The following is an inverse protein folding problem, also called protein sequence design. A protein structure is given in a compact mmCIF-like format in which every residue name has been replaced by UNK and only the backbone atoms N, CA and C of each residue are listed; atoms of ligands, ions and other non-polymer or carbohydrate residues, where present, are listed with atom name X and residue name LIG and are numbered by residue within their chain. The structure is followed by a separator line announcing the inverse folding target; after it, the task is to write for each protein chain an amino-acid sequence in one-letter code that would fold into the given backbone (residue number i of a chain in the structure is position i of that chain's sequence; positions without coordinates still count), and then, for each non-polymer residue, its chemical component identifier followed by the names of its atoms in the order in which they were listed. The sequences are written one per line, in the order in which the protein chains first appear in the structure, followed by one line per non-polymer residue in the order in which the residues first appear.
data_IF_300195283223
#
_entry.id   IF_300195283223
#
_cell.length_a   1.000
_cell.length_b   1.000
_cell.length_c   1.000
_cell.angle_alpha   90.00
_cell.angle_beta   90.00
_cell.angle_gamma   90.00
#
_symmetry.space_group_name_H-M   'P 1'
#
loop_
_entity.id
_entity.type
_entity.pdbx_description
1 polymer ?
#
# COMPACT_ATOMS: atom_id res chain seq x y z
N UNK A 1 -54.18 7.17 7.84
CA UNK A 1 -53.24 8.05 6.46
C UNK A 1 -51.49 7.34 7.35
N UNK A 2 -50.96 6.46 6.70
CA UNK A 2 -49.58 5.88 6.86
C UNK A 2 -48.67 6.26 6.37
N UNK A 3 -48.03 7.28 6.72
CA UNK A 3 -46.83 7.81 6.03
C UNK A 3 -45.65 6.83 5.78
N UNK A 4 -45.34 6.65 4.39
CA UNK A 4 -44.69 5.78 4.26
C UNK A 4 -43.23 6.24 4.28
N UNK A 5 -42.46 5.57 5.10
CA UNK A 5 -40.97 5.75 5.52
C UNK A 5 -39.85 5.53 5.00
N UNK A 6 -40.14 4.82 4.22
CA UNK A 6 -39.51 4.33 2.77
C UNK A 6 -38.61 5.75 1.76
N UNK A 7 -39.31 6.50 1.69
CA UNK A 7 -38.86 7.81 1.05
C UNK A 7 -38.12 8.97 1.62
N UNK A 8 -37.33 9.16 2.35
CA UNK A 8 -36.71 10.79 2.84
C UNK A 8 -35.08 9.63 3.02
N UNK A 9 -34.61 10.20 1.44
CA UNK A 9 -33.03 10.00 1.24
C UNK A 9 -32.80 11.26 1.82
N UNK A 10 -32.08 10.96 3.13
CA UNK A 10 -31.15 11.57 3.38
C UNK A 10 -29.78 11.87 2.56
N UNK A 11 -29.60 12.73 1.48
CA UNK A 11 -28.66 13.01 0.89
C UNK A 11 -27.77 13.84 2.39
N UNK A 12 -26.71 13.16 2.97
CA UNK A 12 -26.41 13.65 3.64
C UNK A 12 -24.66 13.99 3.81
N UNK A 13 -24.67 14.32 2.36
CA UNK A 13 -23.31 14.90 1.85
C UNK A 13 -21.99 13.54 1.58
N UNK A 14 -22.16 12.47 2.74
CA UNK A 14 -21.34 11.28 2.29
C UNK A 14 -20.83 10.97 0.82
N UNK A 15 -22.18 10.72 0.44
CA UNK A 15 -21.95 10.48 -1.49
C UNK A 15 -20.71 11.34 -1.88
N UNK A 16 -20.39 12.63 -1.59
CA UNK A 16 -19.40 13.67 -2.28
C UNK A 16 -17.91 12.94 -2.11
N UNK A 17 -17.41 12.12 -1.20
CA UNK A 17 -15.81 12.24 -1.37
C UNK A 17 -15.47 11.04 -0.68
N UNK A 18 -15.57 9.82 -0.16
CA UNK A 18 -14.07 8.98 -0.36
C UNK A 18 -13.48 9.48 -1.51
N UNK A 19 -11.90 9.40 -1.89
CA UNK A 19 -11.32 9.33 -3.13
C UNK A 19 -10.60 7.99 -3.08
N UNK A 20 -10.66 7.31 -3.92
CA UNK A 20 -10.14 6.13 -4.69
C UNK A 20 -9.78 6.07 -5.52
N UNK A 21 -8.39 5.72 -5.84
CA UNK A 21 -7.21 5.70 -6.87
C UNK A 21 -6.72 4.23 -7.29
N UNK A 22 -6.78 4.12 -8.50
CA UNK A 22 -6.13 2.36 -9.34
C UNK A 22 -4.66 2.61 -9.08
N UNK A 23 -3.70 1.98 -8.76
CA UNK A 23 -2.64 1.87 -8.71
C UNK A 23 -2.14 0.11 -9.03
N UNK A 24 -1.07 0.50 -10.12
CA UNK A 24 -0.56 -1.08 -10.32
C UNK A 24 0.36 -1.26 -9.10
N UNK A 25 0.72 -2.12 -8.62
CA UNK A 25 1.61 -1.98 -7.95
C UNK A 25 3.17 -2.97 -8.27
N UNK A 26 2.82 -4.19 -8.59
CA UNK A 26 3.69 -5.25 -8.19
C UNK A 26 3.61 -5.68 -10.11
N UNK A 27 4.40 -6.19 -10.66
CA UNK A 27 4.04 -6.96 -12.54
C UNK A 27 5.15 -7.91 -12.23
N UNK A 28 5.04 -8.84 -12.82
CA UNK A 28 5.65 -9.98 -13.53
C UNK A 28 5.41 -10.54 -15.04
N UNK A 29 6.94 -10.44 -15.49
CA UNK A 29 6.86 -10.64 -17.07
C UNK A 29 7.28 -11.47 -17.58
N UNK A 30 7.14 -12.40 -18.64
CA UNK A 30 7.79 -13.48 -18.77
C UNK A 30 8.16 -12.51 -20.65
N UNK A 31 9.46 -12.33 -20.69
CA UNK A 31 10.25 -12.58 -21.84
C UNK A 31 10.45 -13.12 -22.86
N UNK A 32 10.62 -13.35 -23.97
CA UNK A 32 11.00 -14.54 -24.87
C UNK A 32 10.84 -14.32 -26.40
N UNK A 33 12.63 -14.76 -26.76
CA UNK A 33 12.67 -14.61 -28.44
C UNK A 33 11.90 -15.60 -29.21
N UNK A 34 10.88 -16.25 -29.59
CA UNK A 34 10.15 -17.20 -30.14
C UNK A 34 11.60 -18.45 -30.95
N UNK A 35 11.98 -17.38 -31.97
CA UNK A 35 12.85 -17.73 -33.01
C UNK A 35 14.06 -18.74 -32.40
N UNK A 36 14.48 -17.91 -31.65
CA UNK A 36 15.65 -18.76 -31.05
C UNK A 36 15.83 -19.97 -30.30
N UNK A 37 14.42 -20.35 -30.13
CA UNK A 37 14.22 -21.68 -29.56
C UNK A 37 14.71 -22.47 -30.58
N UNK A 38 14.49 -22.40 -32.04
CA UNK A 38 14.61 -23.36 -32.87
C UNK A 38 16.44 -23.08 -33.40
N UNK A 39 16.98 -22.30 -32.82
CA UNK A 39 17.96 -22.41 -33.15
C UNK A 39 19.15 -22.31 -31.84
N UNK A 40 18.73 -22.40 -30.70
CA UNK A 40 20.01 -22.64 -29.35
C UNK A 40 19.58 -24.00 -29.04
N UNK A 41 17.92 -24.68 -28.88
CA UNK A 41 17.39 -25.37 -28.70
C UNK A 41 17.47 -25.55 -26.43
N UNK A 42 17.62 -26.81 -26.37
CA UNK A 42 17.45 -26.73 -24.61
C UNK A 42 18.69 -27.20 -24.14
N UNK A 43 19.80 -26.41 -23.63
CA UNK A 43 21.17 -26.54 -23.29
C UNK A 43 21.90 -25.77 -22.60
N UNK A 44 22.46 -26.12 -21.14
CA UNK A 44 22.47 -26.25 -20.26
C UNK A 44 24.20 -25.08 -20.82
N UNK A 45 24.11 -23.33 -20.89
CA UNK A 45 25.57 -22.87 -21.12
C UNK A 45 26.17 -23.37 -20.17
N UNK A 46 27.16 -23.88 -19.88
CA UNK A 46 28.55 -24.39 -18.93
C UNK A 46 29.56 -23.18 -18.70
N UNK A 47 29.94 -23.00 -19.95
CA UNK A 47 31.14 -21.95 -20.20
C UNK A 47 30.48 -20.55 -19.53
N UNK A 48 29.38 -20.15 -19.95
CA UNK A 48 29.07 -18.59 -19.41
C UNK A 48 28.62 -18.94 -18.31
N UNK A 49 27.66 -19.40 -17.63
CA UNK A 49 27.85 -19.87 -15.93
C UNK A 49 28.89 -19.65 -15.06
N UNK A 50 30.25 -20.83 -15.68
CA UNK A 50 31.14 -20.80 -14.49
C UNK A 50 31.82 -19.41 -14.69
N UNK A 51 32.08 -18.62 -16.17
CA UNK A 51 32.46 -17.42 -16.39
C UNK A 51 31.67 -16.13 -15.34
N UNK A 52 30.36 -16.37 -15.48
CA UNK A 52 29.15 -15.31 -14.52
C UNK A 52 29.88 -15.33 -13.32
N UNK A 53 29.33 -17.17 -13.18
CA UNK A 53 29.80 -17.69 -11.38
C UNK A 53 30.88 -16.93 -10.76
N UNK A 54 31.82 -17.04 -12.09
CA UNK A 54 33.36 -16.30 -11.07
C UNK A 54 33.91 -14.90 -11.07
N UNK A 55 33.46 -14.20 -12.19
CA UNK A 55 33.42 -12.52 -12.59
C UNK A 55 32.52 -12.00 -11.88
N UNK A 56 30.96 -12.43 -11.45
CA UNK A 56 29.65 -11.67 -10.86
C UNK A 56 29.11 -12.67 -9.87
N UNK A 57 29.42 -13.40 -9.68
CA UNK A 57 28.38 -14.97 -8.91
C UNK A 57 27.37 -13.97 -8.10
N UNK A 58 27.33 -12.59 -7.49
CA UNK A 58 25.79 -11.81 -6.75
C UNK A 58 25.03 -12.26 -8.08
N UNK A 59 25.12 -11.75 -9.04
CA UNK A 59 23.69 -11.82 -10.61
C UNK A 59 23.79 -13.83 -10.66
N UNK A 60 24.23 -14.57 -10.22
CA UNK A 60 23.87 -16.15 -9.95
C UNK A 60 22.70 -16.71 -9.33
N UNK A 61 21.42 -17.05 -9.54
CA UNK A 61 20.67 -17.56 -8.79
C UNK A 61 19.58 -18.37 -9.31
N UNK A 62 19.63 -19.44 -8.40
CA UNK A 62 18.72 -20.37 -8.19
C UNK A 62 17.12 -20.07 -8.12
N UNK A 63 16.71 -20.39 -9.74
CA UNK A 63 15.20 -19.90 -9.52
C UNK A 63 14.35 -20.97 -9.94
N UNK A 64 13.23 -21.06 -9.11
CA UNK A 64 12.68 -22.64 -9.42
C UNK A 64 11.02 -22.24 -10.36
N UNK A 65 11.45 -23.71 -10.76
CA UNK A 65 10.28 -23.51 -12.10
C UNK A 65 9.42 -24.55 -11.72
N UNK A 66 7.94 -24.58 -12.44
CA UNK A 66 7.21 -25.75 -12.50
C UNK A 66 7.17 -26.01 -13.62
N UNK A 67 7.62 -27.32 -14.36
CA UNK A 67 7.83 -28.29 -15.36
C UNK A 67 6.68 -29.68 -14.98
N UNK A 68 5.98 -29.89 -15.49
CA UNK A 68 5.33 -31.10 -15.59
C UNK A 68 4.51 -31.37 -14.19
N UNK A 69 4.25 -31.02 -13.52
CA UNK A 69 3.91 -30.68 -11.95
C UNK A 69 5.01 -31.23 -11.21
N UNK A 70 6.04 -31.26 -11.85
CA UNK A 70 7.36 -30.87 -10.27
C UNK A 70 7.67 -29.71 -10.65
N UNK A 71 8.59 -29.55 -9.35
CA UNK A 71 9.64 -28.16 -9.14
C UNK A 71 11.22 -28.69 -9.15
N UNK A 72 11.73 -27.91 -10.44
CA UNK A 72 12.75 -27.89 -10.69
C UNK A 72 13.63 -26.58 -11.16
N UNK A 73 15.04 -26.53 -10.03
CA UNK A 73 15.61 -25.17 -9.89
C UNK A 73 16.06 -25.34 -11.12
N UNK A 74 16.26 -24.20 -11.30
CA UNK A 74 17.76 -23.77 -12.77
C UNK A 74 18.33 -22.59 -12.33
N UNK A 75 19.43 -22.31 -13.01
CA UNK A 75 20.45 -21.19 -12.68
C UNK A 75 20.01 -20.21 -14.12
N UNK A 76 19.77 -19.05 -13.23
CA UNK A 76 19.47 -17.80 -13.91
C UNK A 76 20.62 -16.65 -13.67
N UNK A 77 21.12 -15.80 -15.02
CA UNK A 77 21.63 -14.74 -14.49
C UNK A 77 20.36 -13.69 -14.03
N UNK A 78 20.29 -13.36 -13.01
CA UNK A 78 19.69 -12.17 -12.51
C UNK A 78 19.99 -11.13 -12.07
N UNK A 79 19.76 -9.95 -12.64
CA UNK A 79 20.02 -8.71 -12.16
C UNK A 79 18.82 -8.00 -12.50
N UNK A 80 19.22 -6.25 -11.23
CA UNK A 80 18.91 -5.52 -11.27
C UNK A 80 18.79 -4.33 -12.56
N UNK A 81 17.49 -3.95 -13.28
CA UNK A 81 18.03 -3.20 -14.76
C UNK A 81 17.76 -1.95 -13.77
N UNK A 82 16.79 -1.38 -13.01
CA UNK A 82 16.53 -0.51 -12.13
C UNK A 82 16.69 -0.01 -10.67
N UNK A 83 16.91 0.90 -10.13
CA UNK A 83 17.01 0.81 -8.28
C UNK A 83 17.20 2.11 -8.07
N UNK A 84 16.23 2.22 -6.67
CA UNK A 84 16.28 4.08 -5.95
C UNK A 84 17.64 4.16 -5.42
N UNK A 85 17.97 5.25 -5.63
CA UNK A 85 19.13 5.79 -5.61
C UNK A 85 20.63 4.70 -4.93
N UNK A 86 22.12 5.01 -5.38
CA UNK A 86 21.93 6.66 -5.60
C UNK A 86 23.63 5.60 -6.61
N UNK A 87 23.49 5.03 -7.78
CA UNK A 87 23.97 5.45 -8.85
C UNK A 87 24.81 3.81 -8.99
N UNK A 88 25.05 3.05 -7.92
CA UNK A 88 25.77 1.86 -7.41
C UNK A 88 25.13 0.39 -7.32
N UNK A 89 24.89 -0.10 -8.85
CA UNK A 89 23.84 -1.15 -8.65
C UNK A 89 25.16 -2.43 -7.78
N UNK A 90 26.24 -1.87 -7.53
CA UNK A 90 27.15 -3.24 -6.98
C UNK A 90 27.03 -3.01 -5.19
N UNK A 91 26.62 -1.98 -4.58
CA UNK A 91 26.81 -2.10 -3.24
C UNK A 91 25.16 -2.68 -2.56
N UNK A 92 23.62 -2.23 -3.26
CA UNK A 92 22.82 -2.50 -2.39
C UNK A 92 22.03 -3.54 -3.42
N UNK A 93 21.94 -4.69 -2.84
CA UNK A 93 21.10 -5.77 -3.26
C UNK A 93 19.26 -5.93 -3.29
N UNK A 94 19.74 -5.16 -1.33
CA UNK A 94 18.48 -5.70 -0.35
C UNK A 94 17.38 -4.97 -0.36
N UNK A 95 17.12 -3.60 -0.97
CA UNK A 95 16.15 -2.14 -0.51
C UNK A 95 15.70 -1.62 -1.58
N UNK A 96 16.50 -1.66 -2.92
CA UNK A 96 15.85 -0.45 -3.49
C UNK A 96 15.46 -0.85 -5.26
N UNK A 97 15.31 -2.17 -5.44
CA UNK A 97 15.17 -2.48 -7.03
C UNK A 97 13.63 -2.10 -7.36
N UNK A 98 13.67 -1.40 -8.47
CA UNK A 98 12.50 -0.82 -9.15
C UNK A 98 11.92 -2.25 -10.52
N UNK A 99 13.27 -2.69 -10.71
CA UNK A 99 13.31 -3.62 -11.80
C UNK A 99 14.49 -4.27 -11.97
N UNK A 100 13.92 -6.19 -12.31
CA UNK A 100 15.04 -6.87 -12.86
C UNK A 100 14.68 -7.44 -14.04
N UNK A 101 15.83 -8.30 -14.59
CA UNK A 101 15.88 -9.43 -15.76
C UNK A 101 16.49 -10.56 -15.24
N UNK A 102 15.68 -11.60 -14.89
CA UNK A 102 16.78 -13.18 -14.86
C UNK A 102 16.39 -13.94 -16.08
N UNK A 103 17.47 -14.08 -16.47
CA UNK A 103 17.53 -14.90 -18.01
C UNK A 103 18.74 -15.92 -17.76
N UNK A 104 17.68 -17.47 -18.02
CA UNK A 104 17.83 -18.88 -18.07
C UNK A 104 19.18 -19.17 -19.02
N UNK A 105 20.14 -19.52 -17.91
CA UNK A 105 21.79 -20.22 -18.79
C UNK A 105 21.61 -21.40 -19.45
N UNK A 106 19.99 -21.88 -19.46
CA UNK A 106 19.71 -23.49 -19.95
C UNK A 106 18.95 -23.16 -21.83
N UNK A 107 18.20 -21.85 -21.42
CA UNK A 107 17.03 -21.26 -22.43
C UNK A 107 17.18 -19.74 -22.24
N UNK A 108 18.39 -19.32 -22.82
CA UNK A 108 18.87 -18.05 -23.11
C UNK A 108 17.58 -17.27 -23.36
N UNK A 109 16.92 -17.75 -24.53
CA UNK A 109 16.12 -17.49 -25.18
C UNK A 109 14.12 -17.04 -24.62
N UNK A 110 14.50 -17.39 -23.61
CA UNK A 110 13.41 -17.19 -22.03
C UNK A 110 14.22 -16.59 -21.12
N UNK A 111 13.36 -15.08 -19.91
CA UNK A 111 13.24 -14.52 -19.48
C UNK A 111 12.15 -14.18 -18.44
N UNK A 112 12.43 -13.85 -17.29
CA UNK A 112 11.74 -13.72 -16.67
C UNK A 112 12.04 -11.82 -16.19
N UNK A 113 10.65 -10.98 -15.82
CA UNK A 113 10.85 -9.50 -15.49
C UNK A 113 10.54 -9.11 -13.73
N UNK A 114 10.34 -8.40 -13.48
CA UNK A 114 10.11 -8.09 -12.25
C UNK A 114 9.61 -6.34 -12.48
N UNK A 115 9.02 -5.40 -12.19
CA UNK A 115 8.85 -4.41 -11.85
C UNK A 115 7.40 -3.76 -10.84
N UNK A 116 8.41 -2.67 -9.98
CA UNK A 116 7.32 -2.18 -9.12
C UNK A 116 7.15 -0.76 -9.96
N UNK A 117 5.55 -0.78 -9.91
CA UNK A 117 5.51 0.54 -10.67
C UNK A 117 4.92 1.68 -9.62
N UNK A 118 4.70 1.30 -8.57
CA UNK A 118 4.63 2.44 -7.36
C UNK A 118 6.24 3.13 -7.65
N UNK A 119 7.52 2.41 -7.19
CA UNK A 119 8.57 2.94 -7.32
C UNK A 119 9.32 3.34 -8.34
N UNK A 120 8.77 3.01 -9.69
CA UNK A 120 9.06 3.95 -10.90
C UNK A 120 8.10 5.08 -10.76
N UNK A 121 7.16 4.93 -10.65
CA UNK A 121 6.07 6.30 -10.57
C UNK A 121 7.13 7.37 -9.97
N UNK A 122 7.32 6.98 -8.19
CA UNK A 122 8.20 7.76 -7.72
C UNK A 122 9.21 8.40 -8.31
N UNK A 123 10.02 7.50 -8.90
CA UNK A 123 11.48 7.62 -9.00
C UNK A 123 11.32 8.86 -10.32
N UNK A 124 10.26 8.66 -11.10
CA UNK A 124 10.34 9.57 -12.19
C UNK A 124 9.51 11.37 -11.76
N UNK A 125 9.01 10.56 -10.70
CA UNK A 125 8.45 12.25 -10.13
C UNK A 125 9.39 12.94 -8.82
N UNK A 126 10.85 12.27 -8.65
CA UNK A 126 11.63 12.80 -7.89
C UNK A 126 11.05 12.51 -5.97
N UNK A 127 9.76 11.85 -5.77
CA UNK A 127 8.98 11.39 -4.67
C UNK A 127 9.50 10.66 -3.56
N UNK A 128 10.11 11.00 -2.75
CA UNK A 128 11.04 10.13 -1.52
C UNK A 128 9.87 9.53 -1.26
N UNK A 129 10.16 8.15 -1.14
CA UNK A 129 8.96 7.04 -0.51
C UNK A 129 8.83 7.23 0.90
N UNK A 130 10.17 7.73 1.65
CA UNK A 130 10.29 7.37 2.94
C UNK A 130 9.24 9.21 3.73
N UNK A 131 9.37 10.09 2.70
CA UNK A 131 8.56 11.56 3.44
C UNK A 131 7.29 11.12 3.82
N UNK A 132 6.62 9.75 3.87
CA UNK A 132 4.86 9.60 3.58
C UNK A 132 4.95 8.55 4.56
N UNK A 133 5.62 7.29 4.48
CA UNK A 133 5.43 6.05 4.73
C UNK A 133 6.14 5.83 6.17
N UNK A 134 5.48 5.07 7.34
CA UNK A 134 5.88 4.33 8.50
C UNK A 134 7.28 2.77 7.61
N UNK A 135 8.06 3.39 6.87
CA UNK A 135 9.20 2.77 6.22
C UNK A 135 9.22 1.80 5.25
N UNK A 136 7.68 2.13 4.86
CA UNK A 136 6.79 1.25 3.51
C UNK A 136 7.36 2.00 2.08
N UNK A 137 8.23 1.57 1.40
CA UNK A 137 8.71 2.00 0.51
C UNK A 137 7.97 1.97 -1.01
N UNK A 138 6.97 1.01 -0.75
CA UNK A 138 6.02 0.71 -2.40
C UNK A 138 4.63 0.84 -1.98
N UNK A 139 4.65 2.51 -1.83
CA UNK A 139 3.24 3.22 -1.19
C UNK A 139 3.27 4.35 -2.20
N UNK A 140 2.34 4.99 -3.01
CA UNK A 140 1.97 6.47 -2.91
C UNK A 140 2.28 6.76 -2.14
N UNK A 141 2.23 8.72 -2.07
CA UNK A 141 1.94 9.50 -1.00
C UNK A 141 0.31 9.52 -0.82
N UNK A 142 -0.62 9.75 -0.11
CA UNK A 142 -1.99 9.97 0.21
C UNK A 142 -2.07 11.21 -0.08
N UNK A 143 -1.05 12.46 -0.47
CA UNK A 143 -1.79 13.56 -1.40
C UNK A 143 -1.70 13.40 -2.68
N UNK A 144 -1.33 12.28 -2.96
CA UNK A 144 -1.25 11.76 -5.10
C UNK A 144 -2.81 11.34 -5.02
N UNK A 145 -3.35 11.96 -5.61
CA UNK A 145 -4.68 11.28 -5.78
C UNK A 145 -5.24 11.43 -7.46
N UNK A 146 -6.51 10.90 -7.48
CA UNK A 146 -6.93 10.18 -9.01
C UNK A 146 -8.10 11.49 -9.06
N UNK A 147 -8.05 12.11 -10.45
CA UNK A 147 -8.68 13.46 -10.72
C UNK A 147 -9.97 12.47 -11.43
N UNK A 148 -11.19 13.23 -12.16
CA UNK A 148 -11.98 12.48 -12.74
C UNK A 148 -11.62 12.56 -14.01
N UNK A 149 -10.40 12.85 -14.49
CA UNK A 149 -9.98 12.32 -15.63
C UNK A 149 -9.02 10.83 -15.99
N UNK A 150 -9.03 10.46 -14.94
CA UNK A 150 -8.44 9.13 -14.74
C UNK A 150 -6.67 9.41 -15.00
N UNK A 151 -5.95 10.57 -14.61
CA UNK A 151 -4.77 11.22 -15.19
C UNK A 151 -4.13 10.00 -14.34
N UNK A 152 -3.97 9.71 -13.03
CA UNK A 152 -2.43 8.77 -12.35
C UNK A 152 -2.69 7.52 -13.14
N UNK A 153 -4.07 6.97 -13.35
CA UNK A 153 -4.05 5.74 -14.23
C UNK A 153 -3.64 5.61 -15.50
N UNK A 154 -3.75 6.98 -16.26
CA UNK A 154 -3.03 6.86 -17.41
C UNK A 154 -1.92 7.17 -17.63
N UNK A 155 -1.37 8.05 -16.30
CA UNK A 155 0.35 7.97 -16.11
C UNK A 155 1.13 6.44 -15.88
N UNK A 156 0.08 5.93 -15.15
CA UNK A 156 0.33 4.51 -14.99
C UNK A 156 0.84 3.75 -16.14
N UNK A 157 -0.36 3.65 -17.16
CA UNK A 157 -0.35 3.05 -18.20
C UNK A 157 0.72 3.41 -18.99
N UNK A 158 1.05 4.80 -19.13
CA UNK A 158 1.90 5.33 -19.76
C UNK A 158 3.53 4.40 -19.67
N UNK A 159 3.67 4.61 -18.30
CA UNK A 159 4.99 4.06 -17.51
C UNK A 159 5.27 2.78 -17.90
N UNK A 160 4.02 1.99 -17.77
CA UNK A 160 3.94 0.62 -17.97
C UNK A 160 4.54 0.63 -19.26
N UNK A 161 3.96 0.55 -19.96
CA UNK A 161 4.17 0.71 -21.64
C UNK A 161 5.58 1.16 -22.07
N UNK A 162 6.08 1.42 -21.31
CA UNK A 162 7.65 2.16 -21.76
C UNK A 162 8.71 1.00 -21.00
N UNK A 163 8.27 0.54 -19.67
CA UNK A 163 8.99 -0.06 -19.10
C UNK A 163 8.80 -1.39 -19.43
N UNK A 164 7.94 -2.09 -20.12
CA UNK A 164 7.74 -2.94 -21.31
C UNK A 164 8.47 -3.46 -22.45
N UNK A 165 8.84 -1.86 -22.97
CA UNK A 165 10.00 -1.49 -24.25
C UNK A 165 11.02 -1.78 -23.80
N UNK A 166 11.51 -1.36 -22.59
CA UNK A 166 12.80 -1.30 -22.23
C UNK A 166 13.40 -2.32 -21.73
N UNK A 167 12.67 -3.15 -21.25
CA UNK A 167 12.84 -4.76 -20.81
C UNK A 167 13.26 -5.33 -22.06
N UNK A 168 12.59 -5.43 -23.40
CA UNK A 168 13.27 -5.81 -24.90
C UNK A 168 14.66 -5.28 -25.23
N UNK A 169 15.00 -4.13 -25.13
CA UNK A 169 16.43 -3.05 -25.15
C UNK A 169 17.09 -4.01 -24.07
N UNK A 170 17.02 -3.68 -22.92
CA UNK A 170 17.49 -4.83 -22.03
C UNK A 170 18.31 -6.35 -22.13
N UNK A 171 16.94 -6.46 -22.47
CA UNK A 171 17.07 -8.33 -22.40
C UNK A 171 18.21 -8.85 -24.07
N UNK A 172 17.50 -7.52 -24.98
CA UNK A 172 18.43 -8.09 -26.38
C UNK A 172 20.10 -7.42 -25.96
N UNK A 173 20.41 -6.25 -24.93
CA UNK A 173 21.58 -6.50 -24.63
C UNK A 173 22.57 -7.11 -24.10
N UNK A 174 22.01 -8.03 -22.69
CA UNK A 174 22.11 -9.34 -21.84
C UNK A 174 22.20 -10.32 -22.80
N UNK A 175 21.85 -10.61 -23.84
CA UNK A 175 21.94 -11.54 -24.83
C UNK A 175 22.88 -11.60 -25.76
N UNK A 176 23.30 -10.00 -26.33
CA UNK A 176 24.74 -10.03 -26.91
C UNK A 176 25.76 -9.99 -25.91
N UNK A 177 25.77 -9.49 -25.03
CA UNK A 177 27.13 -9.29 -24.31
C UNK A 177 27.37 -10.15 -23.70
N UNK A 178 26.55 -10.79 -23.18
CA UNK A 178 26.52 -12.14 -22.20
C UNK A 178 26.59 -13.42 -22.68
N UNK A 179 25.27 -13.62 -23.88
CA UNK A 179 25.14 -15.00 -24.10
C UNK A 179 25.93 -14.71 -25.64
N UNK A 180 26.52 -13.61 -26.34
CA UNK A 180 27.09 -14.01 -27.65
C UNK A 180 26.01 -14.16 -28.93
N UNK A 181 24.87 -13.67 -28.16
CA UNK A 181 23.21 -13.77 -29.27
C UNK A 181 22.96 -12.75 -30.07
N UNK A 182 23.90 -12.24 -30.55
CA UNK A 182 22.82 -11.41 -31.88
C UNK A 182 22.04 -11.59 -32.27
N UNK A 183 20.63 -11.47 -32.27
CA UNK A 183 19.62 -11.62 -32.38
C UNK A 183 19.14 -11.39 -33.96
N UNK A 184 19.82 -9.64 -33.74
CA UNK A 184 18.74 -8.59 -35.22
C UNK A 184 19.95 -9.69 -36.49
N UNK A 185 21.50 -10.14 -35.99
CA UNK A 185 22.23 -10.86 -37.04
C UNK A 185 21.61 -11.90 -37.08
N UNK A 186 21.18 -12.64 -36.50
CA UNK A 186 20.85 -13.93 -37.04
C UNK A 186 19.59 -14.03 -37.48
N UNK A 187 18.52 -12.61 -37.35
CA UNK A 187 17.12 -12.38 -37.75
C UNK A 187 17.99 -12.75 -39.37
N UNK A 188 19.13 -11.62 -40.04
CA UNK A 188 19.16 -11.35 -41.10
C UNK A 188 19.71 -12.69 -41.87
N UNK A 189 20.64 -13.26 -41.07
CA UNK A 189 21.58 -14.83 -41.82
C UNK A 189 19.90 -16.02 -42.23
N UNK A 190 18.99 -15.84 -40.89
CA UNK A 190 18.15 -17.03 -41.71
C UNK A 190 16.79 -16.27 -42.30
N UNK A 191 17.49 -15.20 -43.38
CA UNK A 191 16.35 -15.07 -43.75
C UNK A 191 14.91 -13.97 -43.29
N UNK A 192 14.92 -13.65 -42.13
CA UNK A 192 13.43 -13.50 -41.21
C UNK A 192 13.37 -12.20 -41.36
N UNK A 193 13.11 -11.55 -42.50
CA UNK A 193 13.44 -10.27 -42.55
C UNK A 193 12.21 -9.66 -42.58
N UNK A 194 11.02 -9.93 -42.50
CA UNK A 194 9.73 -9.83 -42.30
C UNK A 194 9.17 -9.60 -40.47
N UNK A 195 10.01 -9.74 -39.83
CA UNK A 195 9.80 -9.76 -38.24
C UNK A 195 10.50 -8.58 -37.92
N UNK A 196 8.92 -7.69 -37.61
CA UNK A 196 9.72 -6.14 -36.93
C UNK A 196 10.04 -6.43 -35.64
N UNK A 197 11.01 -5.23 -34.81
CA UNK A 197 11.45 -5.45 -33.82
C UNK A 197 10.55 -6.09 -32.47
N UNK A 198 9.40 -5.47 -32.24
CA UNK A 198 8.46 -6.01 -31.45
C UNK A 198 8.31 -6.86 -31.38
N UNK A 199 8.15 -7.88 -32.68
CA UNK A 199 7.96 -9.38 -32.41
C UNK A 199 9.74 -10.25 -32.67
N UNK A 200 10.34 -9.61 -32.15
CA UNK A 200 11.73 -9.86 -32.29
C UNK A 200 11.91 -10.39 -30.38
N UNK A 201 10.91 -9.57 -29.92
CA UNK A 201 11.42 -9.78 -28.47
C UNK A 201 9.35 -9.72 -28.14
N UNK A 202 9.29 -10.74 -27.52
CA UNK A 202 8.20 -10.48 -27.07
C UNK A 202 7.74 -10.40 -25.11
N UNK A 203 7.10 -9.59 -24.92
CA UNK A 203 7.28 -9.24 -23.43
C UNK A 203 5.73 -9.70 -23.06
N UNK A 204 5.37 -10.68 -22.23
CA UNK A 204 3.90 -11.13 -21.87
C UNK A 204 3.57 -10.77 -20.23
N UNK A 205 2.82 -10.28 -19.92
CA UNK A 205 2.36 -10.25 -18.33
C UNK A 205 1.79 -11.37 -17.52
N UNK A 206 3.04 -11.99 -16.72
CA UNK A 206 2.17 -13.24 -16.25
C UNK A 206 1.42 -12.86 -15.16
N UNK A 207 1.51 -12.20 -13.92
CA UNK A 207 0.64 -11.69 -12.71
C UNK A 207 1.21 -9.81 -12.79
N UNK A 208 -0.42 -9.55 -12.39
CA UNK A 208 -0.07 -7.98 -11.94
C UNK A 208 -0.74 -7.88 -10.63
N UNK A 209 -0.47 -7.27 -9.66
CA UNK A 209 -1.08 -7.04 -8.44
C UNK A 209 -1.45 -5.32 -8.85
N UNK A 210 -2.82 -5.19 -8.74
CA UNK A 210 -3.53 -4.31 -9.64
C UNK A 210 -4.18 -3.81 -8.29
N UNK A 211 -4.25 -2.56 -7.41
CA UNK A 211 -4.79 -2.09 -5.95
C UNK A 211 -5.58 -0.83 -6.23
N UNK A 212 -7.28 -0.95 -5.74
CA UNK A 212 -7.68 0.09 -5.46
C UNK A 212 -7.19 0.40 -3.73
N UNK A 213 -6.98 1.99 -3.95
CA UNK A 213 -6.77 2.42 -2.54
C UNK A 213 -8.04 3.57 -2.36
N UNK A 214 -8.37 3.37 -1.38
CA UNK A 214 -9.44 4.04 -0.15
C UNK A 214 -8.43 5.01 0.60
N UNK A 215 -8.48 6.22 -0.29
CA UNK A 215 -7.91 7.23 0.91
C UNK A 215 -8.21 7.97 1.99
N UNK A 216 -8.07 7.64 2.91
CA UNK A 216 -7.97 8.63 4.62
C UNK A 216 -8.87 7.58 4.59
N UNK A 217 -9.25 5.88 4.85
CA UNK A 217 -9.79 5.18 4.94
C UNK A 217 -9.22 4.42 6.19
N UNK A 218 -9.81 4.09 6.83
CA UNK A 218 -8.72 2.68 7.69
C UNK A 218 -9.87 1.63 7.62
N UNK A 219 -9.15 -0.13 8.48
CA UNK A 219 -9.60 -1.00 7.54
C UNK A 219 -11.05 -1.52 8.39
N UNK A 220 -10.99 -0.54 9.74
CA UNK A 220 -13.05 -0.50 10.26
C UNK A 220 -13.99 -0.34 9.66
N UNK A 221 -13.53 0.71 8.79
CA UNK A 221 -14.60 1.46 7.83
C UNK A 221 -15.14 -0.26 6.55
N UNK A 222 -14.21 -0.94 6.83
CA UNK A 222 -14.90 -2.07 5.65
C UNK A 222 -15.31 -2.88 6.47
N UNK A 223 -15.78 -3.03 7.61
CA UNK A 223 -16.04 -4.23 8.56
C UNK A 223 -17.54 -4.85 7.67
N UNK A 224 -18.15 -4.32 6.88
CA UNK A 224 -19.62 -4.39 6.77
C UNK A 224 -19.75 -5.59 5.30
N UNK A 225 -18.30 -5.39 4.87
CA UNK A 225 -17.08 -6.25 3.78
C UNK A 225 -17.93 -7.51 4.17
N UNK A 226 -16.98 -7.85 5.33
CA UNK A 226 -16.90 -8.75 5.98
C UNK A 226 -18.36 -9.54 6.90
N UNK A 227 -19.57 -8.41 6.58
CA UNK A 227 -20.93 -9.03 7.32
C UNK A 227 -21.68 -9.13 6.30
N UNK A 228 -21.67 -8.45 4.95
CA UNK A 228 -22.45 -9.07 4.06
C UNK A 228 -22.28 -10.62 3.15
N UNK A 229 -21.01 -11.45 4.03
CA UNK A 229 -21.19 -12.38 3.54
C UNK A 229 -21.72 -13.60 3.91
N UNK A 230 -22.95 -13.86 2.99
CA UNK A 230 -23.40 -15.61 3.13
C UNK A 230 -22.56 -16.60 2.50
N UNK A 231 -21.81 -16.34 1.84
CA UNK A 231 -20.23 -17.77 1.65
C UNK A 231 -19.69 -16.98 1.21
N UNK A 232 -18.06 -17.46 1.75
CA UNK A 232 -16.88 -17.89 1.58
C UNK A 232 -16.04 -17.17 2.43
N UNK A 233 -14.62 -18.01 2.83
CA UNK A 233 -14.19 -17.87 3.70
C UNK A 233 -13.07 -16.95 3.63
N UNK A 234 -13.17 -16.29 5.06
CA UNK A 234 -12.10 -15.20 5.22
C UNK A 234 -11.22 -16.00 6.33
N UNK A 235 -10.13 -15.48 5.77
CA UNK A 235 -8.80 -16.05 6.46
C UNK A 235 -8.05 -15.29 6.92
N UNK A 236 -8.33 -14.55 8.65
CA UNK A 236 -7.58 -13.32 8.83
C UNK A 236 -6.62 -14.30 9.53
N UNK A 237 -5.30 -13.67 9.38
CA UNK A 237 -4.01 -14.19 9.79
C UNK A 237 -3.86 -13.07 10.66
N UNK A 238 -3.59 -12.77 11.94
CA UNK A 238 -3.27 -12.22 13.71
C UNK A 238 -1.66 -11.26 13.03
N UNK A 239 -1.55 -10.54 11.89
CA UNK A 239 -0.23 -9.80 11.35
C UNK A 239 -1.57 -8.34 12.22
N UNK A 240 0.08 -7.59 12.80
CA UNK A 240 -0.53 -6.42 13.12
C UNK A 240 -1.29 -5.62 12.08
N UNK A 241 -0.75 -6.00 10.76
CA UNK A 241 -1.49 -4.90 9.54
C UNK A 241 -3.41 -5.90 9.33
N UNK A 242 -3.78 -6.84 10.15
CA UNK A 242 -4.95 -7.10 10.06
C UNK A 242 -5.34 -7.46 8.57
N UNK A 243 -4.16 -8.15 8.10
CA UNK A 243 -4.28 -8.48 6.32
C UNK A 243 -5.25 -9.42 5.81
N UNK A 244 -6.90 -9.14 5.13
CA UNK A 244 -7.94 -10.13 5.31
C UNK A 244 -7.56 -10.64 3.60
N UNK A 245 -7.76 -12.16 3.67
CA UNK A 245 -7.58 -12.83 2.08
C UNK A 245 -9.09 -13.24 2.14
N UNK A 246 -9.64 -13.17 0.53
CA UNK A 246 -10.72 -13.34 0.16
C UNK A 246 -10.16 -14.64 -0.71
N UNK A 247 -10.46 -15.88 -0.47
CA UNK A 247 -11.01 -16.89 -1.68
C UNK A 247 -11.96 -17.00 -2.33
N UNK A 248 -12.33 -17.57 -3.37
CA UNK A 248 -13.49 -18.09 -4.08
C UNK A 248 -13.32 -19.41 -4.11
N UNK A 249 -14.33 -20.24 -3.66
CA UNK A 249 -14.49 -21.86 -3.32
C UNK A 249 -14.13 -22.31 -5.01
N UNK A 250 -14.16 -22.05 -5.77
CA UNK A 250 -13.90 -22.66 -7.13
C UNK A 250 -12.34 -22.53 -7.34
N UNK A 251 -12.04 -24.05 -7.58
CA UNK A 251 -10.60 -25.06 -7.76
C UNK A 251 -10.02 -24.04 -9.15
N UNK A 252 -8.95 -23.24 -9.30
CA UNK A 252 -8.12 -22.55 -10.16
C UNK A 252 -8.61 -21.31 -10.64
N UNK A 253 -8.66 -20.16 -9.43
CA UNK A 253 -9.17 -18.89 -8.84
C UNK A 253 -7.72 -18.35 -9.73
N UNK A 254 -8.52 -17.35 -10.55
CA UNK A 254 -7.62 -16.17 -12.01
C UNK A 254 -7.39 -15.38 -10.89
N UNK A 255 -7.61 -14.99 -9.78
CA UNK A 255 -8.00 -13.47 -9.44
C UNK A 255 -7.40 -14.16 -7.64
N UNK A 256 -6.74 -13.33 -6.74
CA UNK A 256 -6.42 -13.01 -5.74
C UNK A 256 -6.90 -12.09 -5.17
N UNK A 257 -8.23 -11.66 -4.02
CA UNK A 257 -8.06 -10.59 -3.38
C UNK A 257 -7.62 -10.57 -1.99
N UNK A 258 -7.14 -9.65 -2.09
CA UNK A 258 -6.49 -9.25 -0.22
C UNK A 258 -7.16 -8.08 0.26
N UNK A 259 -7.47 -7.29 1.35
CA UNK A 259 -7.67 -6.10 2.21
C UNK A 259 -6.56 -5.94 3.14
N UNK A 260 -5.76 -4.97 3.49
CA UNK A 260 -5.11 -4.68 4.72
C UNK A 260 -4.88 -3.27 4.69
N UNK A 261 -4.92 -2.64 5.53
CA UNK A 261 -4.09 -1.29 5.79
C UNK A 261 -2.71 -1.11 5.26
N UNK A 262 -2.29 -0.09 4.24
CA UNK A 262 -1.37 -0.15 3.71
C UNK A 262 -0.54 0.94 4.49
N UNK A 263 -1.24 1.97 4.66
CA UNK A 263 -1.02 3.13 5.33
C UNK A 263 -1.78 3.90 6.58
N UNK A 264 -1.05 4.70 7.00
CA UNK A 264 -2.00 5.57 7.90
C UNK A 264 -2.79 6.60 6.62
N UNK A 265 -4.31 5.93 6.74
CA UNK A 265 -5.70 6.29 6.13
C UNK A 265 -5.36 5.95 4.46
N UNK A 266 -4.60 4.93 4.03
CA UNK A 266 -4.89 4.07 3.17
C UNK A 266 -5.37 2.74 2.91
N UNK A 267 -6.35 2.29 2.59
CA UNK A 267 -6.68 1.16 2.91
C UNK A 267 -6.76 0.61 1.69
N UNK A 268 -5.70 -0.50 1.42
CA UNK A 268 -5.78 -0.95 -0.19
C UNK A 268 -6.75 -2.42 -0.13
N UNK A 269 -6.96 -2.30 -1.25
CA UNK A 269 -8.16 -3.67 -1.82
C UNK A 269 -7.17 -4.01 -3.17
N UNK A 270 -6.10 -5.03 -2.67
CA UNK A 270 -5.39 -5.71 -3.59
C UNK A 270 -6.19 -6.67 -4.75
N UNK A 271 -5.71 -7.10 -6.02
CA UNK A 271 -6.24 -7.74 -6.72
C UNK A 271 -4.98 -8.43 -7.53
N UNK A 272 -4.47 -9.58 -7.23
CA UNK A 272 -3.66 -10.01 -8.32
C UNK A 272 -4.05 -10.64 -8.92
N UNK A 273 -4.21 -10.49 -10.22
CA UNK A 273 -4.40 -11.12 -11.91
C UNK A 273 -3.45 -11.96 -12.26
N UNK A 274 -3.68 -13.24 -12.63
CA UNK A 274 -2.37 -14.22 -12.74
C UNK A 274 -3.12 -14.77 -14.12
N UNK A 275 -2.10 -15.51 -14.94
CA UNK A 275 -2.10 -16.35 -16.57
C UNK A 275 -2.50 -15.49 -17.34
N UNK A 276 -3.76 -16.15 -18.30
CA UNK A 276 -4.27 -15.39 -19.12
C UNK A 276 -5.27 -14.01 -18.81
N UNK A 277 -5.82 -13.81 -17.33
CA UNK A 277 -6.61 -13.20 -17.13
C UNK A 277 -5.81 -11.70 -17.10
N UNK A 278 -4.22 -11.68 -16.76
CA UNK A 278 -3.25 -10.21 -16.79
C UNK A 278 -3.21 -10.11 -18.22
N UNK A 279 -3.47 -11.39 -18.93
CA UNK A 279 -3.10 -10.89 -20.73
C UNK A 279 -4.47 -9.97 -21.19
N UNK A 280 -5.15 -10.71 -20.34
CA UNK A 280 -6.80 -10.13 -21.61
C UNK A 280 -6.71 -8.39 -20.89
N UNK A 281 -6.45 -8.16 -19.47
CA UNK A 281 -6.75 -6.74 -18.77
C UNK A 281 -5.52 -6.22 -19.18
N UNK A 282 -4.14 -6.68 -19.09
CA UNK A 282 -3.18 -5.36 -19.41
C UNK A 282 -3.02 -5.76 -20.74
N UNK A 283 -3.58 -4.86 -21.51
CA UNK A 283 -2.95 -4.91 -23.19
C UNK A 283 -1.91 -3.99 -23.49
N UNK A 284 -1.31 -4.56 -24.56
CA UNK A 284 -0.14 -3.55 -24.99
C UNK A 284 -0.98 -2.07 -25.68
N UNK A 285 -1.77 -1.77 -25.65
CA UNK A 285 -1.83 -0.31 -26.32
C UNK A 285 -2.36 0.77 -25.19
N UNK A 286 -1.77 1.83 -25.03
CA UNK A 286 -1.66 2.81 -23.94
C UNK A 286 -3.13 3.69 -23.93
N UNK A 287 -3.76 3.67 -25.55
CA UNK A 287 -5.15 4.32 -25.27
C UNK A 287 -6.05 3.38 -24.35
N UNK A 288 -5.91 1.95 -24.95
CA UNK A 288 -7.09 1.16 -23.99
C UNK A 288 -6.94 0.72 -22.65
N UNK A 289 -5.37 0.79 -22.38
CA UNK A 289 -5.33 -0.17 -20.62
C UNK A 289 -5.68 0.93 -19.98
N UNK A 290 -5.47 1.92 -19.68
CA UNK A 290 -6.30 2.67 -18.47
C UNK A 290 -8.25 1.71 -18.02
N UNK A 291 -8.94 1.78 -19.64
CA UNK A 291 -10.23 1.38 -19.54
C UNK A 291 -10.26 -0.33 -19.63
N UNK A 292 -9.00 -0.81 -19.42
CA UNK A 292 -9.46 -2.42 -19.73
C UNK A 292 -8.76 -2.86 -18.02
N UNK A 293 -7.95 -1.97 -17.32
CA UNK A 293 -7.91 -2.15 -16.19
C UNK A 293 -8.77 -1.60 -15.45
N UNK A 294 -9.69 -0.56 -15.73
CA UNK A 294 -10.81 0.02 -14.89
C UNK A 294 -12.01 -1.38 -15.10
N UNK A 295 -12.00 -1.80 -15.61
CA UNK A 295 -12.93 -3.11 -16.52
C UNK A 295 -12.49 -4.42 -15.61
N UNK A 296 -10.91 -4.58 -15.54
CA UNK A 296 -10.81 -5.53 -14.75
C UNK A 296 -11.10 -5.33 -13.21
N UNK A 297 -10.90 -4.05 -13.06
CA UNK A 297 -11.03 -4.25 -11.49
C UNK A 297 -12.37 -4.11 -11.26
N UNK A 298 -14.12 -4.02 -11.71
CA UNK A 298 -14.74 -3.76 -11.58
C UNK A 298 -15.08 -5.38 -11.38
N UNK A 299 -14.77 -6.01 -13.02
CA UNK A 299 -14.91 -7.92 -12.79
C UNK A 299 -14.59 -8.37 -11.43
N UNK A 300 -13.09 -7.51 -11.10
CA UNK A 300 -13.08 -8.52 -9.83
C UNK A 300 -13.41 -8.12 -8.64
N UNK A 301 -14.07 -7.00 -9.08
CA UNK A 301 -15.61 -6.85 -7.11
C UNK A 301 -16.39 -7.80 -7.78
N UNK A 302 -17.32 -8.11 -8.91
CA UNK A 302 -18.35 -8.63 -9.45
C UNK A 302 -17.75 -10.04 -8.84
N UNK A 303 -16.70 -10.40 -9.25
CA UNK A 303 -16.06 -11.42 -8.98
C UNK A 303 -16.31 -12.11 -7.49
N UNK A 304 -16.11 -11.44 -6.24
CA UNK A 304 -15.85 -11.08 -4.86
C UNK A 304 -17.44 -11.06 -4.44
N UNK A 305 -18.45 -10.86 -5.19
CA UNK A 305 -19.83 -10.49 -4.77
C UNK A 305 -19.95 -9.21 -4.31
N UNK A 306 -19.00 -7.94 -4.93
CA UNK A 306 -19.07 -6.75 -4.53
C UNK A 306 -18.97 -5.97 -5.70
N UNK A 307 -19.61 -4.59 -5.25
CA UNK A 307 -20.10 -3.92 -6.65
C UNK A 307 -19.09 -2.44 -6.56
N UNK A 308 -17.91 -2.20 -7.75
CA UNK A 308 -17.00 -1.53 -7.10
C UNK A 308 -17.27 0.40 -7.24
N UNK A 309 -18.87 0.54 -8.12
CA UNK A 309 -19.16 1.58 -7.83
C UNK A 309 -20.09 2.07 -6.94
N UNK A 310 -20.77 1.22 -5.99
CA UNK A 310 -21.76 1.18 -4.91
C UNK A 310 -21.11 0.92 -3.66
N UNK A 311 -19.68 0.14 -4.16
CA UNK A 311 -19.08 -0.06 -2.17
C UNK A 311 -18.55 1.51 -1.73
N UNK A 312 -18.47 1.85 -0.74
CA UNK A 312 -18.56 2.69 0.25
C UNK A 312 -18.03 2.16 1.91
N UNK A 313 -17.33 3.01 2.13
CA UNK A 313 -16.54 3.19 3.35
C UNK A 313 -17.71 3.14 4.71
N UNK A 314 -17.47 2.58 5.81
CA UNK A 314 -18.77 3.25 6.56
C UNK A 314 -18.01 4.36 7.22
N UNK A 315 -19.26 4.84 7.67
CA UNK A 315 -18.70 6.66 8.22
C UNK A 315 -18.74 5.96 9.48
N UNK A 316 -16.82 6.33 9.94
CA UNK A 316 -16.52 6.34 11.10
C UNK A 316 -17.01 8.00 11.97
N UNK A 317 -18.20 8.26 12.59
CA UNK A 317 -17.64 9.52 13.24
C UNK A 317 -16.42 9.77 14.55
N UNK A 318 -15.57 10.74 14.00
CA UNK A 318 -14.56 10.53 15.45
C UNK A 318 -15.02 10.18 16.53
N UNK A 319 -16.08 10.23 17.27
CA UNK A 319 -17.07 9.66 18.30
C UNK A 319 -16.72 8.56 18.50
N UNK A 320 -16.84 7.71 17.03
CA UNK A 320 -17.78 5.81 17.11
C UNK A 320 -15.83 5.44 17.72
N UNK A 321 -15.01 5.82 17.07
CA UNK A 321 -13.39 5.65 17.83
C UNK A 321 -13.16 6.05 18.90
N UNK A 322 -13.54 6.92 19.36
CA UNK A 322 -12.97 7.82 20.52
C UNK A 322 -14.17 6.65 21.52
N UNK A 323 -15.54 5.94 21.14
CA UNK A 323 -16.29 5.50 22.22
C UNK A 323 -15.57 3.59 21.89
N UNK A 324 -14.96 3.14 20.95
CA UNK A 324 -14.36 1.94 21.41
C UNK A 324 -13.15 2.24 21.92
N UNK A 325 -12.43 3.37 22.46
CA UNK A 325 -11.74 3.22 23.55
C UNK A 325 -12.38 3.64 25.22
N UNK A 326 -13.49 4.05 25.34
CA UNK A 326 -13.74 4.55 25.96
C UNK A 326 -14.70 3.03 26.39
N UNK A 327 -14.96 2.11 25.85
CA UNK A 327 -14.99 0.45 25.84
C UNK A 327 -14.21 -0.15 26.26
N UNK A 328 -13.00 -0.23 25.75
CA UNK A 328 -12.08 -0.82 26.02
C UNK A 328 -11.45 -0.18 27.34
N UNK A 329 -11.26 0.76 27.64
CA UNK A 329 -10.84 1.47 28.98
C UNK A 329 -11.86 1.47 30.02
N UNK A 330 -12.82 1.51 29.29
CA UNK A 330 -14.15 1.07 30.46
C UNK A 330 -14.47 2.28 31.27
N UNK A 331 -14.05 3.77 30.34
CA UNK A 331 -14.22 4.78 30.87
C UNK A 331 -15.18 5.59 30.30
N UNK A 332 -16.27 6.60 30.79
CA UNK A 332 -16.68 7.48 30.14
C UNK A 332 -16.18 8.22 29.12
N UNK A 333 -16.74 8.45 27.61
CA UNK A 333 -16.34 9.26 26.48
C UNK A 333 -15.91 10.49 27.12
N UNK A 334 -16.32 11.15 27.78
CA UNK A 334 -15.88 12.22 28.06
C UNK A 334 -14.14 12.56 28.92
N UNK A 335 -14.12 11.29 29.69
CA UNK A 335 -13.01 10.90 29.98
C UNK A 335 -11.76 10.82 29.01
N UNK A 336 -12.23 9.87 28.04
CA UNK A 336 -11.34 9.69 26.97
C UNK A 336 -11.10 10.50 26.62
N UNK A 337 -12.36 11.66 25.97
CA UNK A 337 -11.55 13.14 25.59
C UNK A 337 -10.80 13.51 26.05
N UNK A 338 -10.76 13.80 27.11
CA UNK A 338 -9.94 14.50 28.24
C UNK A 338 -8.63 13.63 28.19
N UNK A 339 -8.40 12.72 28.18
CA UNK A 339 -7.20 11.73 28.07
C UNK A 339 -6.32 12.38 26.60
N UNK A 340 -7.28 11.86 25.53
CA UNK A 340 -6.91 12.15 23.96
C UNK A 340 -6.37 13.61 23.69
N UNK A 341 -7.48 14.44 23.87
CA UNK A 341 -7.35 15.90 23.50
C UNK A 341 -7.83 17.10 24.47
N UNK A 342 -7.61 16.55 25.63
CA UNK A 342 -7.36 17.69 26.49
C UNK A 342 -6.06 18.32 26.88
N UNK A 343 -6.18 19.39 27.16
CA UNK A 343 -4.80 20.39 27.76
C UNK A 343 -4.16 20.37 28.78
N UNK A 344 -4.24 18.82 29.08
CA UNK A 344 -3.45 18.73 30.67
C UNK A 344 -2.33 18.09 29.99
N UNK A 345 -0.70 18.53 30.77
CA UNK A 345 0.34 18.39 30.41
C UNK A 345 0.55 17.43 31.86
N UNK A 346 0.29 18.07 33.12
CA UNK A 346 0.43 17.55 34.54
C UNK A 346 -1.10 17.68 35.25
N UNK A 347 -1.63 16.42 35.73
CA UNK A 347 -2.68 15.88 36.37
C UNK A 347 -2.28 15.58 37.91
N UNK A 348 -3.47 16.69 38.51
CA UNK A 348 -3.46 16.71 40.09
C UNK A 348 -4.94 16.67 40.20
N UNK A 349 -4.80 15.35 41.23
CA UNK A 349 -5.93 15.14 42.03
C UNK A 349 -6.03 15.58 43.01
N UNK A 350 -7.19 16.21 43.57
CA UNK A 350 -7.51 16.49 45.16
C UNK A 350 -8.36 15.62 45.91
N UNK A 351 -8.81 15.96 46.68
CA UNK A 351 -9.63 14.88 47.15
C UNK A 351 -10.90 14.00 46.71
N UNK A 352 -11.26 15.22 45.81
CA UNK A 352 -12.55 15.19 45.09
C UNK A 352 -12.65 14.00 44.02
N UNK A 353 -11.47 14.13 43.23
CA UNK A 353 -10.94 13.21 42.17
C UNK A 353 -10.30 11.79 42.21
N UNK A 354 -10.03 11.94 43.87
CA UNK A 354 -9.20 10.72 43.77
C UNK A 354 -9.37 9.19 43.58
N UNK A 355 -10.86 9.03 42.85
CA UNK A 355 -11.68 8.05 42.41
C UNK A 355 -11.39 8.12 41.10
N UNK A 356 -10.73 9.39 40.14
CA UNK A 356 -10.54 9.23 38.90
C UNK A 356 -9.41 9.03 39.13
N UNK A 357 -8.70 9.13 39.34
CA UNK A 357 -7.01 9.02 39.98
C UNK A 357 -6.84 7.27 40.08
N UNK A 358 -7.43 6.82 40.62
CA UNK A 358 -7.02 5.13 41.05
C UNK A 358 -7.81 4.61 39.74
N UNK A 359 -8.73 4.80 38.94
CA UNK A 359 -9.42 4.61 38.05
C UNK A 359 -8.26 4.22 36.64
N UNK A 360 -7.70 5.88 36.52
CA UNK A 360 -6.90 5.92 35.62
C UNK A 360 -5.36 5.32 35.73
N UNK A 361 -4.97 5.62 37.06
CA UNK A 361 -4.01 4.70 37.35
C UNK A 361 -4.30 2.93 37.36
N UNK A 362 -5.26 1.97 37.75
CA UNK A 362 -5.09 0.87 37.34
C UNK A 362 -5.31 0.42 36.19
N UNK A 363 -5.24 1.33 35.11
CA UNK A 363 -5.46 1.21 33.90
C UNK A 363 -4.12 1.62 33.10
N UNK A 364 -3.30 1.86 33.94
CA UNK A 364 -2.15 2.47 33.64
C UNK A 364 -1.72 3.56 32.33
N UNK A 365 -2.67 4.41 32.66
CA UNK A 365 -2.74 5.78 31.86
C UNK A 365 -2.62 6.85 31.80
N UNK A 366 -2.00 6.85 33.86
CA UNK A 366 -1.39 7.61 34.09
C UNK A 366 0.30 7.44 34.77
N UNK A 367 0.87 7.81 34.63
CA UNK A 367 2.21 7.25 35.52
C UNK A 367 2.53 8.63 36.49
N UNK A 368 3.32 8.95 38.05
CA UNK A 368 3.56 9.88 38.54
C UNK A 368 4.79 10.89 37.51
N UNK A 369 4.43 11.83 37.91
CA UNK A 369 5.93 12.50 37.17
C UNK A 369 7.16 12.41 37.80
N UNK A 370 7.79 12.20 37.10
CA UNK A 370 9.19 12.45 37.03
C UNK A 370 10.04 13.27 37.92
N UNK A 371 10.88 13.16 38.95
CA UNK A 371 11.40 14.34 39.91
C UNK A 371 12.11 15.43 39.07
N UNK A 372 12.82 14.40 38.06
CA UNK A 372 13.81 15.23 37.11
C UNK A 372 12.67 16.57 36.12
N UNK A 373 11.55 16.56 35.81
CA UNK A 373 10.56 17.38 35.45
C UNK A 373 10.03 18.30 36.16
N UNK A 374 10.34 18.38 37.52
CA UNK A 374 9.88 19.04 38.88
C UNK A 374 8.76 17.95 39.29
N UNK A 375 8.31 16.57 39.31
CA UNK A 375 7.79 16.07 40.23
C UNK A 375 7.39 15.96 41.61
N UNK A 376 6.91 16.26 42.27
CA UNK A 376 6.45 16.39 43.59
C UNK A 376 5.07 15.18 43.77
N UNK A 377 5.02 15.11 45.10
CA UNK A 377 3.73 14.07 45.72
C UNK A 377 2.67 14.04 45.35
N UNK A 378 2.06 13.62 44.47
CA UNK A 378 0.74 13.83 43.97
C UNK A 378 0.15 14.28 42.70
N UNK A 379 1.51 14.49 41.65
CA UNK A 379 1.00 15.19 40.46
C UNK A 379 1.51 13.63 39.55
N UNK A 380 1.17 13.92 38.29
CA UNK A 380 1.11 12.63 37.84
C UNK A 380 1.16 13.32 36.40
N UNK A 381 1.60 12.46 35.27
CA UNK A 381 1.71 12.87 33.74
C UNK A 381 0.88 11.67 32.92
N UNK A 382 -0.03 11.82 31.89
CA UNK A 382 -0.19 10.73 31.12
C UNK A 382 0.96 9.77 30.51
N UNK A 383 0.68 8.60 30.67
CA UNK A 383 1.71 7.48 30.31
C UNK A 383 2.42 7.72 28.47
N UNK A 384 3.37 6.83 28.74
CA UNK A 384 3.73 7.32 26.91
C UNK A 384 2.69 6.29 26.18
N UNK A 385 2.67 5.38 26.71
CA UNK A 385 1.29 4.84 25.84
C UNK A 385 0.07 5.88 25.13
N UNK A 386 -0.54 6.20 26.07
CA UNK A 386 -1.44 7.80 25.83
C UNK A 386 -0.83 8.78 25.15
N UNK A 387 0.76 9.08 25.43
CA UNK A 387 1.34 10.09 24.21
C UNK A 387 1.61 9.82 22.85
N UNK A 388 1.41 8.36 22.59
CA UNK A 388 1.41 7.61 21.32
C UNK A 388 0.38 7.11 21.02
N UNK A 389 -0.96 7.19 21.68
CA UNK A 389 -2.36 6.78 21.17
C UNK A 389 -2.55 8.32 20.54
N UNK A 390 -2.35 9.50 21.75
CA UNK A 390 -2.41 10.84 21.20
C UNK A 390 -2.31 11.15 19.56
N UNK A 391 -0.49 10.83 19.64
CA UNK A 391 -0.23 11.37 18.46
C UNK A 391 -0.74 10.49 16.64
N UNK A 392 -1.21 8.92 17.52
CA UNK A 392 -1.88 8.67 15.99
C UNK A 392 -2.96 8.68 15.90
N UNK A 393 -3.85 9.43 16.88
CA UNK A 393 -5.34 10.13 16.49
C UNK A 393 -4.98 10.88 15.96
N UNK A 394 -3.70 11.99 15.76
CA UNK A 394 -4.18 13.02 15.16
C UNK A 394 -4.57 12.96 13.76
N UNK A 395 -4.19 12.08 13.00
CA UNK A 395 -4.40 11.52 11.49
C UNK A 395 -6.10 10.54 11.28
N UNK A 396 -6.57 10.53 12.53
CA UNK A 396 -7.74 9.82 12.81
C UNK A 396 -9.16 10.24 12.73
N UNK A 397 -8.90 11.98 13.05
CA UNK A 397 -10.27 12.69 13.87
C UNK A 397 -10.65 13.04 12.94
N UNK A 398 -11.82 12.57 12.22
CA UNK A 398 -12.74 12.92 11.44
C UNK A 398 -13.60 14.11 11.27
N UNK A 399 -13.85 15.17 10.13
CA UNK A 399 -14.52 15.99 10.31
C UNK A 399 -16.29 15.73 10.32
N UNK A 400 -17.13 16.02 11.34
CA UNK A 400 -18.65 15.41 11.01
C UNK A 400 -19.21 15.87 10.07
N UNK A 401 -18.97 17.55 9.13
CA UNK A 401 -19.51 17.95 8.46
C UNK A 401 -19.18 16.86 7.22
N UNK A 402 -18.12 17.16 6.74
CA UNK A 402 -17.71 16.76 5.44
C UNK A 402 -16.44 15.62 5.11
N UNK A 403 -16.22 14.79 6.03
CA UNK A 403 -15.82 13.57 6.54
C UNK A 403 -13.69 13.68 5.98
N UNK A 404 -13.59 15.27 5.99
CA UNK A 404 -12.19 15.37 6.00
C UNK A 404 -11.54 14.79 7.27
N UNK A 405 -10.15 14.43 6.89
CA UNK A 405 -9.04 14.76 7.93
C UNK A 405 -9.30 16.00 8.80
N UNK A 406 -9.27 16.61 10.06
CA UNK A 406 -9.09 17.75 10.78
C UNK A 406 -7.76 17.72 11.14
N UNK A 407 -7.00 18.60 11.17
CA UNK A 407 -5.38 18.62 11.63
C UNK A 407 -5.81 19.33 13.20
N UNK A 408 -5.13 18.47 13.76
CA UNK A 408 -5.05 18.74 15.72
C UNK A 408 -4.38 20.23 15.59
N UNK A 409 -4.96 21.10 16.38
CA UNK A 409 -3.72 22.50 16.66
C UNK A 409 -3.35 22.45 18.39
N UNK A 410 -2.40 21.83 18.55
CA UNK A 410 -1.98 21.18 19.78
C UNK A 410 -1.62 22.27 20.66
N UNK A 411 -1.37 24.00 20.06
CA UNK A 411 -1.55 25.39 20.44
C UNK A 411 -2.57 25.66 21.41
N UNK A 412 -3.81 25.12 20.29
CA UNK A 412 -5.35 25.67 21.01
C UNK A 412 -6.26 24.61 21.05
N UNK A 413 -5.48 23.25 21.38
CA UNK A 413 -6.55 22.13 21.46
C UNK A 413 -7.36 21.74 21.14
N UNK A 414 -7.63 21.85 19.76
CA UNK A 414 -8.81 21.73 18.54
C UNK A 414 -8.43 21.09 17.58
N UNK A 415 -9.58 20.36 16.75
CA UNK A 415 -9.50 19.47 15.81
C UNK A 415 -9.82 20.51 14.75
N UNK A 416 -9.14 21.38 13.44
CA UNK A 416 -9.43 22.16 12.58
C UNK A 416 -10.04 21.18 11.61
N UNK A 417 -11.02 20.97 10.59
CA UNK A 417 -11.11 21.45 9.21
C UNK A 417 -10.85 21.77 8.38
N UNK A 418 -9.56 21.31 7.38
CA UNK A 418 -9.28 22.63 6.53
C UNK A 418 -10.09 22.67 5.14
N UNK A 419 -11.22 21.89 4.92
CA UNK A 419 -11.71 21.53 4.05
C UNK A 419 -13.11 22.61 4.44
N UNK A 420 -13.53 22.44 4.92
CA UNK A 420 -14.80 23.17 5.71
C UNK A 420 -14.73 24.35 6.92
N UNK A 421 -13.72 24.49 7.37
CA UNK A 421 -13.59 25.03 8.26
C UNK A 421 -14.21 24.74 9.71
N UNK A 422 -14.58 23.79 9.83
CA UNK A 422 -15.16 23.13 11.08
C UNK A 422 -13.86 22.84 12.45
N UNK A 423 -14.77 23.58 13.32
CA UNK A 423 -13.40 23.49 14.70
C UNK A 423 -14.21 22.61 15.69
N UNK A 424 -13.63 21.81 15.71
CA UNK A 424 -13.89 21.04 17.04
C UNK A 424 -12.66 21.27 18.09
N UNK A 425 -13.54 22.04 19.67
CA UNK A 425 -12.61 22.72 20.46
C UNK A 425 -12.63 21.44 21.57
N UNK A 426 -11.14 21.43 21.80
CA UNK A 426 -11.18 19.91 22.92
C UNK A 426 -10.71 21.34 24.37
N UNK A 427 -10.14 22.33 23.92
CA UNK A 427 -9.16 22.69 24.96
C UNK A 427 -10.44 22.95 26.62
N UNK A 428 -12.06 22.82 26.33
CA UNK A 428 -12.75 22.60 27.44
C UNK A 428 -12.66 21.22 28.82
N UNK A 429 -11.81 20.66 28.14
CA UNK A 429 -11.18 19.37 28.60
C UNK A 429 -10.47 19.12 29.18
N UNK A 430 -10.57 19.36 30.46
CA UNK A 430 -8.98 19.71 30.61
C UNK A 430 -9.16 18.90 32.86
N UNK A 431 -7.80 18.04 33.03
CA UNK A 431 -7.53 17.51 34.44
C UNK A 431 -6.80 18.02 34.94
N UNK A 432 -6.66 19.36 36.10
CA UNK A 432 -5.85 20.17 36.48
C UNK A 432 -5.91 21.51 36.61
N UNK A 433 -5.41 22.44 36.78
CA UNK A 433 -5.74 23.75 36.83
C UNK A 433 -4.90 24.58 36.23
N UNK A 434 -5.65 25.38 35.43
CA UNK A 434 -4.57 26.38 34.33
C UNK A 434 -3.13 26.66 35.05
N UNK A 435 -2.94 27.20 36.02
CA UNK A 435 -2.31 27.94 36.56
C UNK A 435 -0.94 26.47 36.61
N UNK A 436 -1.05 24.77 37.23
CA UNK A 436 0.07 24.08 36.60
C UNK A 436 0.55 23.86 35.21
N UNK A 437 -0.38 24.34 34.41
CA UNK A 437 -0.09 23.73 32.80
C UNK A 437 0.75 25.26 32.63
N UNK A 438 0.61 26.22 32.68
CA UNK A 438 1.54 27.38 32.48
C UNK A 438 2.78 27.45 32.97
N UNK A 439 2.92 26.64 34.23
CA UNK A 439 4.37 26.49 35.13
C UNK A 439 4.89 25.09 33.94
N UNK A 440 4.20 24.20 33.63
CA UNK A 440 4.84 22.87 33.23
C UNK A 440 4.76 22.58 31.77
N UNK A 441 3.80 23.25 30.78
CA UNK A 441 3.64 23.07 30.20
C UNK A 441 4.86 23.85 28.92
N UNK A 442 5.56 25.22 29.69
CA UNK A 442 6.40 25.85 29.02
C UNK A 442 7.81 25.01 29.00
N UNK A 443 8.18 23.86 30.18
CA UNK A 443 9.36 23.40 30.04
C UNK A 443 9.57 21.96 29.12
N UNK A 444 8.32 21.67 28.31
CA UNK A 444 8.12 20.30 28.13
C UNK A 444 7.78 20.26 26.28
N UNK A 445 8.73 21.63 25.46
CA UNK A 445 8.70 22.11 24.40
C UNK A 445 10.51 22.44 24.16
N UNK A 446 11.10 22.51 25.16
CA UNK A 446 12.53 22.31 24.98
C UNK A 446 12.73 21.03 25.10
#
# INVERSE_FOLDING_TARGET
MSVNINKIKFDDGYAKKYDKRIVIDRVYVSIQCPFLFSVLGNGFNKDIYENVRKNYPQFVQRITEKKNGGKTGDFHFRIPVEVWEDGKLESNLQGEEIASISISFRQPHVARGYFNMNRLYMSEHGLNPYNSSYRDDNVLPISIREDENNTLLKEYSRLFINRIDEYKREYYYYLKELFGIDIEKLKRDLDRVKMTYDKLIEVSVQSAEVCVEWLNCESLQFNYITEARKNNYLKVYGDLTQTEYYTSPKKGNKVQFKRYQKGAGINRHEFTWHSELSRQWIVEDIQYLPLSIFEGVNESYAHFGFDFETMRPLKLSGESVLQDYADWWRLPLDYVKTVLYGKSYVLKFDRNSKGVRERLKSKALIVPLEKELGGKRGLWRWSDTVQKIRLSLQGCYVCPVCNSVMRYDETKHRHVCEHCGRVDDHSIWQLGDDQLEEEYGNNSQQ
#
